data_IF_346525557216
#
_entry.id   IF_346525557216
#
_cell.length_a   1.000
_cell.length_b   1.000
_cell.length_c   1.000
_cell.angle_alpha   90.00
_cell.angle_beta   90.00
_cell.angle_gamma   90.00
#
_symmetry.space_group_name_H-M   'P 1'
#
loop_
_entity.id
_entity.type
_entity.pdbx_description
1 polymer ?
#
# COMPACT_ATOMS: atom_id res chain seq x y z
N UNK A 1 -23.16 -8.10 -6.66
CA UNK A 1 -22.36 -8.87 -7.58
C UNK A 1 -20.68 -7.60 -7.09
N UNK A 2 -20.94 -5.98 -6.63
CA UNK A 2 -19.78 -5.79 -6.47
C UNK A 2 -18.43 -6.30 -5.57
N UNK A 3 -18.82 -7.53 -4.24
CA UNK A 3 -17.46 -8.13 -3.80
C UNK A 3 -16.83 -8.76 -4.08
N UNK A 4 -17.27 -9.47 -5.30
CA UNK A 4 -16.62 -10.71 -5.66
C UNK A 4 -15.93 -9.57 -6.87
N UNK A 5 -15.76 -8.69 -7.38
CA UNK A 5 -14.93 -7.73 -8.10
C UNK A 5 -13.93 -7.02 -7.37
N UNK A 6 -14.57 -6.57 -6.31
CA UNK A 6 -13.74 -5.88 -5.66
C UNK A 6 -12.92 -6.64 -4.82
N UNK A 7 -13.17 -8.18 -4.79
CA UNK A 7 -11.99 -9.05 -4.71
C UNK A 7 -11.38 -9.32 -5.21
N UNK A 8 -11.41 -9.60 -6.49
CA UNK A 8 -10.84 -9.57 -7.88
C UNK A 8 -9.41 -8.33 -7.66
N UNK A 9 -10.18 -7.17 -7.49
CA UNK A 9 -9.48 -5.69 -8.43
C UNK A 9 -8.23 -5.66 -7.38
N UNK A 10 -8.25 -5.53 -5.70
CA UNK A 10 -7.26 -5.70 -5.38
C UNK A 10 -6.46 -6.76 -4.97
N UNK A 11 -7.05 -7.86 -5.21
CA UNK A 11 -6.19 -9.11 -5.46
C UNK A 11 -5.19 -9.01 -6.75
N UNK A 12 -5.29 -9.19 -7.77
CA UNK A 12 -5.28 -8.68 -8.82
C UNK A 12 -4.09 -7.64 -8.97
N UNK A 13 -4.21 -6.36 -8.88
CA UNK A 13 -3.48 -5.14 -8.18
C UNK A 13 -2.31 -5.63 -7.18
N UNK A 14 -2.49 -5.97 -5.56
CA UNK A 14 -1.13 -6.25 -5.05
C UNK A 14 -0.19 -7.41 -5.54
N UNK A 15 -0.84 -8.28 -6.76
CA UNK A 15 0.05 -9.33 -7.12
C UNK A 15 1.46 -8.44 -8.55
N UNK A 16 0.87 -7.54 -8.63
CA UNK A 16 1.78 -6.81 -9.33
C UNK A 16 3.50 -6.12 -8.82
N UNK A 17 2.97 -5.99 -7.44
CA UNK A 17 3.45 -5.68 -6.22
C UNK A 17 4.58 -6.74 -5.62
N UNK A 18 6.09 -6.66 -5.44
CA UNK A 18 6.84 -7.26 -4.96
C UNK A 18 6.69 -6.85 -3.47
N UNK A 19 6.76 -7.69 -2.68
CA UNK A 19 6.97 -7.89 -0.68
C UNK A 19 7.80 -7.30 -0.78
N UNK A 20 9.30 -8.80 -0.90
CA UNK A 20 10.03 -9.38 -0.54
C UNK A 20 11.47 -9.29 -1.38
N UNK A 21 12.00 -8.35 -0.85
CA UNK A 21 13.05 -7.80 -1.91
C UNK A 21 13.89 -9.15 -2.19
N UNK A 22 14.94 -9.47 -3.67
CA UNK A 22 15.66 -10.03 -3.91
C UNK A 22 17.07 -9.93 -3.52
N UNK A 23 17.32 -11.41 -3.13
CA UNK A 23 18.62 -11.83 -2.05
C UNK A 23 19.85 -11.04 -2.85
N UNK A 24 19.64 -11.98 -4.40
CA UNK A 24 20.88 -11.88 -4.87
C UNK A 24 20.56 -10.44 -6.10
N UNK A 25 20.60 -9.42 -6.46
CA UNK A 25 20.78 -7.86 -7.27
C UNK A 25 21.53 -8.73 -8.35
N UNK A 26 22.95 -9.13 -8.41
CA UNK A 26 23.87 -8.79 -8.93
C UNK A 26 23.95 -9.99 -10.16
N UNK A 27 22.83 -10.89 -9.60
CA UNK A 27 22.70 -11.86 -11.43
C UNK A 27 21.83 -11.27 -12.24
N UNK A 28 21.14 -10.11 -12.16
CA UNK A 28 20.25 -9.75 -13.18
C UNK A 28 20.65 -8.85 -13.91
N UNK A 29 20.31 -8.89 -14.91
CA UNK A 29 21.38 -7.81 -17.11
C UNK A 29 20.80 -6.43 -16.19
N UNK A 30 19.56 -6.04 -15.74
CA UNK A 30 19.33 -4.83 -15.65
C UNK A 30 19.73 -4.40 -13.76
N UNK A 31 20.10 -5.41 -12.57
CA UNK A 31 19.93 -5.13 -11.36
C UNK A 31 18.75 -5.17 -10.71
N UNK A 32 17.55 -5.40 -11.56
CA UNK A 32 16.27 -5.41 -11.00
C UNK A 32 15.33 -6.73 -11.50
N UNK A 33 14.23 -7.01 -10.95
CA UNK A 33 13.09 -8.02 -10.86
C UNK A 33 12.35 -7.54 -12.05
N UNK A 34 11.30 -8.60 -12.70
CA UNK A 34 10.79 -8.38 -13.43
C UNK A 34 9.58 -7.10 -12.89
N UNK A 35 9.09 -7.37 -11.63
CA UNK A 35 8.01 -6.72 -10.99
C UNK A 35 8.61 -5.61 -10.80
N UNK A 36 10.20 -5.64 -10.61
CA UNK A 36 10.77 -3.88 -10.13
C UNK A 36 11.12 -2.84 -11.18
N UNK A 37 11.00 -3.84 -12.48
CA UNK A 37 11.11 -3.30 -13.73
C UNK A 37 9.72 -3.02 -14.38
N UNK A 38 8.96 -3.61 -13.79
CA UNK A 38 7.40 -3.21 -13.84
C UNK A 38 7.10 -1.96 -13.24
N UNK A 39 7.12 -1.89 -11.89
CA UNK A 39 7.31 -0.84 -11.35
C UNK A 39 7.99 0.77 -11.59
N UNK A 40 9.14 0.25 -12.17
CA UNK A 40 10.01 1.97 -13.03
C UNK A 40 9.37 1.98 -14.05
N UNK A 41 9.09 1.42 -15.03
CA UNK A 41 8.38 1.79 -16.33
C UNK A 41 7.07 1.64 -16.35
N UNK A 42 5.98 1.80 -15.73
CA UNK A 42 4.56 1.71 -15.96
C UNK A 42 4.12 2.03 -14.26
N UNK A 43 3.87 1.21 -13.59
CA UNK A 43 3.51 1.46 -12.43
C UNK A 43 4.05 2.92 -11.73
N UNK A 44 4.76 3.19 -11.62
CA UNK A 44 5.12 4.66 -11.30
C UNK A 44 4.07 5.62 -11.62
N UNK A 45 3.93 5.47 -12.92
CA UNK A 45 3.05 6.59 -13.28
C UNK A 45 2.05 6.92 -13.05
N UNK A 46 1.17 5.77 -12.12
CA UNK A 46 -0.36 5.76 -11.57
C UNK A 46 -0.01 6.41 -10.22
N UNK A 47 1.30 6.58 -9.56
CA UNK A 47 1.58 7.42 -8.13
C UNK A 47 2.48 8.44 -8.51
N UNK A 48 1.47 9.91 -9.20
CA UNK A 48 2.35 10.82 -9.63
C UNK A 48 2.15 11.78 -8.16
N UNK A 49 2.04 11.52 -7.06
CA UNK A 49 2.03 12.31 -5.70
C UNK A 49 2.65 11.33 -5.02
N UNK A 50 3.83 10.50 -5.23
CA UNK A 50 4.35 10.18 -4.45
C UNK A 50 5.32 10.70 -4.36
N UNK A 51 5.61 11.07 -2.65
CA UNK A 51 6.42 12.04 -2.07
C UNK A 51 7.59 11.51 -0.87
N UNK A 52 8.56 11.59 -0.92
CA UNK A 52 9.80 11.66 -0.48
C UNK A 52 9.95 11.84 1.06
N UNK A 53 9.06 12.28 1.70
CA UNK A 53 8.62 12.26 3.07
C UNK A 53 7.68 11.24 3.49
N UNK A 54 6.83 11.02 2.51
CA UNK A 54 5.96 9.64 2.88
C UNK A 54 6.89 8.31 2.82
N UNK A 55 7.71 8.11 1.39
CA UNK A 55 8.48 7.33 1.80
C UNK A 55 9.64 7.22 2.70
N UNK A 56 9.99 7.95 3.53
CA UNK A 56 10.82 8.23 4.92
C UNK A 56 10.06 7.70 5.81
N UNK A 57 8.83 7.77 5.99
CA UNK A 57 8.36 6.97 7.12
C UNK A 57 7.96 5.58 6.95
N UNK A 58 8.50 4.86 5.58
CA UNK A 58 8.42 3.61 5.42
C UNK A 58 10.02 2.86 5.53
N UNK A 59 10.84 3.61 5.74
CA UNK A 59 12.35 3.45 5.77
C UNK A 59 12.78 2.25 6.47
N UNK A 60 12.28 2.76 7.76
CA UNK A 60 12.35 1.28 8.71
C UNK A 60 11.40 -0.48 8.58
N UNK A 61 10.73 0.31 7.65
CA UNK A 61 10.26 -1.38 6.96
C UNK A 61 10.51 -2.19 6.38
N UNK A 62 11.83 -1.68 5.56
CA UNK A 62 12.09 -2.35 4.78
C UNK A 62 13.53 -3.44 5.11
N UNK A 63 12.64 -4.85 5.11
CA UNK A 63 13.93 -6.07 5.59
C UNK A 63 15.32 -5.68 4.66
N UNK A 64 15.62 -4.88 3.67
CA UNK A 64 17.23 -4.63 3.06
C UNK A 64 17.26 -3.29 2.86
N UNK A 65 18.40 -2.92 2.34
CA UNK A 65 18.88 -1.23 1.47
C UNK A 65 17.99 -2.05 -0.09
N UNK A 66 17.18 -1.23 -0.12
CA UNK A 66 16.28 -0.92 -1.73
C UNK A 66 17.15 0.27 -2.19
N UNK A 67 17.15 -0.17 -3.66
CA UNK A 67 17.69 1.27 -4.15
C UNK A 67 16.49 1.88 -4.41
N UNK A 68 16.97 3.29 -4.75
CA UNK A 68 15.45 4.53 -4.15
C UNK A 68 14.69 4.48 -5.44
N UNK A 69 15.02 4.40 -6.68
CA UNK A 69 13.95 4.03 -7.76
C UNK A 69 12.49 2.85 -7.54
N UNK A 70 13.31 2.00 -6.82
CA UNK A 70 12.04 0.60 -6.37
C UNK A 70 11.05 1.27 -4.69
N UNK A 71 11.61 1.84 -3.84
CA UNK A 71 11.09 2.14 -2.68
C UNK A 71 9.71 2.40 -2.46
N UNK A 72 9.12 3.29 -3.36
CA UNK A 72 7.91 3.49 -3.50
C UNK A 72 6.92 2.17 -3.89
N UNK A 73 8.16 1.37 -4.79
CA UNK A 73 7.00 -0.18 -5.46
C UNK A 73 6.72 -0.94 -3.98
N UNK A 74 7.69 -0.98 -3.38
CA UNK A 74 7.82 -1.69 -1.80
C UNK A 74 6.83 -1.22 -1.03
N UNK A 75 6.73 0.26 -0.77
CA UNK A 75 5.92 0.83 0.00
C UNK A 75 4.52 1.05 -0.43
N UNK A 76 3.74 1.05 -1.57
CA UNK A 76 3.00 0.66 -1.76
C UNK A 76 2.21 -0.44 -2.14
N UNK A 77 3.36 -1.89 -2.60
CA UNK A 77 2.88 -3.49 -2.38
C UNK A 77 2.54 -3.90 -1.10
N UNK A 78 3.20 -3.34 -0.24
CA UNK A 78 3.06 -3.31 1.50
C UNK A 78 1.67 -2.74 1.81
N UNK A 79 1.21 -1.42 1.42
CA UNK A 79 0.21 -1.04 1.60
C UNK A 79 -1.05 -1.57 1.08
N UNK A 80 -1.09 -1.98 -0.05
CA UNK A 80 -1.94 -2.63 -0.84
C UNK A 80 -2.15 -4.24 -0.38
N UNK A 81 -1.19 -4.77 -0.13
CA UNK A 81 -1.30 -6.30 0.69
C UNK A 81 -2.05 -5.93 2.29
N UNK A 82 -1.39 -5.04 2.94
CA UNK A 82 -2.21 -5.10 4.32
C UNK A 82 -3.79 -4.86 4.00
N UNK A 83 -3.90 -4.06 3.24
CA UNK A 83 -5.46 -3.55 2.77
C UNK A 83 -5.86 -4.85 2.36
N UNK A 84 -5.46 -5.52 1.26
CA UNK A 84 -5.97 -7.06 0.89
C UNK A 84 -6.27 -7.97 1.76
N UNK A 85 -5.40 -8.07 3.11
CA UNK A 85 -5.70 -8.94 3.93
C UNK A 85 -6.43 -8.52 5.32
N UNK A 86 -7.03 -7.03 5.20
CA UNK A 86 -8.16 -6.56 6.25
C UNK A 86 -9.44 -7.17 5.39
N UNK A 87 -9.60 -6.46 4.46
CA UNK A 87 -10.78 -7.17 3.08
C UNK A 87 -10.92 -8.51 3.07
N UNK A 88 -9.74 -9.27 2.90
CA UNK A 88 -9.86 -10.90 3.34
C UNK A 88 -10.83 -11.12 4.59
N UNK A 89 -10.24 -10.78 5.43
CA UNK A 89 -10.80 -10.74 7.09
C UNK A 89 -12.05 -10.96 7.19
N UNK A 90 -12.37 -9.34 6.55
CA UNK A 90 -13.81 -8.66 6.82
C UNK A 90 -14.42 -9.83 5.70
N UNK A 91 -14.35 -10.03 4.48
CA UNK A 91 -15.18 -11.28 3.67
C UNK A 91 -15.59 -12.70 4.48
N UNK A 92 -14.03 -13.01 4.72
CA UNK A 92 -14.10 -14.72 5.56
C UNK A 92 -15.00 -14.18 6.88
N UNK A 93 -15.50 -13.26 7.81
CA UNK A 93 -15.78 -12.95 8.36
C UNK A 93 -14.88 -13.64 10.26
N UNK A 94 -13.64 -13.08 9.51
CA UNK A 94 -12.48 -13.60 10.79
C UNK A 94 -12.44 -12.25 11.86
N UNK A 95 -12.35 -12.75 13.15
CA UNK A 95 -12.21 -11.74 13.95
C UNK A 95 -10.97 -10.55 13.48
N UNK A 96 -11.72 -9.58 13.31
CA UNK A 96 -11.11 -8.10 13.19
C UNK A 96 -10.13 -6.94 14.24
N UNK A 97 -10.70 -7.55 15.58
CA UNK A 97 -10.75 -6.98 16.90
C UNK A 97 -8.73 -6.83 16.99
N UNK A 98 -7.77 -7.46 16.66
CA UNK A 98 -6.59 -7.68 16.56
C UNK A 98 -6.06 -6.60 15.99
N UNK A 99 -6.39 -5.61 14.24
CA UNK A 99 -6.35 -4.82 13.29
C UNK A 99 -6.37 -3.75 14.27
N UNK A 100 -4.49 -3.13 13.57
CA UNK A 100 -4.30 -2.13 13.94
C UNK A 100 -5.20 -1.17 12.61
N UNK A 101 -6.35 -0.72 13.04
CA UNK A 101 -7.20 -0.13 12.06
C UNK A 101 -6.91 1.16 11.82
N UNK A 102 -5.89 2.18 12.51
CA UNK A 102 -5.12 2.98 12.44
C UNK A 102 -4.27 3.61 11.70
N UNK A 103 -3.68 1.86 11.72
CA UNK A 103 -2.50 1.99 10.26
C UNK A 103 -3.08 1.90 9.35
N UNK A 104 -4.32 0.81 9.08
CA UNK A 104 -4.49 0.68 8.08
C UNK A 104 -5.69 1.67 7.38
N UNK A 105 -5.79 2.76 8.14
CA UNK A 105 -6.43 4.11 7.27
C UNK A 105 -5.16 4.55 6.68
N UNK A 106 -4.08 4.74 7.61
CA UNK A 106 -2.97 5.64 7.38
C UNK A 106 -2.54 4.77 5.68
N UNK A 107 -2.41 3.57 5.56
CA UNK A 107 -2.49 2.95 4.71
C UNK A 107 -3.28 3.65 3.48
N UNK A 108 -4.76 3.61 3.80
CA UNK A 108 -5.72 3.94 2.55
C UNK A 108 -5.30 5.45 2.25
N UNK A 109 -4.82 6.37 3.16
CA UNK A 109 -5.26 7.86 3.01
C UNK A 109 -3.43 7.78 2.28
N UNK A 110 -2.70 7.02 2.16
CA UNK A 110 -1.26 7.39 2.08
C UNK A 110 -1.28 6.79 0.30
N UNK A 111 -2.28 6.12 -0.07
CA UNK A 111 -2.02 5.11 -1.34
C UNK A 111 -3.29 6.22 -2.03
N UNK A 112 -4.61 6.91 -1.28
CA UNK A 112 -5.38 7.96 -1.88
C UNK A 112 -4.50 9.24 -2.45
N UNK A 113 -3.26 9.83 -1.83
CA UNK A 113 -2.88 10.67 -1.74
C UNK A 113 -1.88 10.50 -2.91
N UNK A 114 -1.41 9.57 -2.87
CA UNK A 114 -0.41 9.01 -3.85
C UNK A 114 -0.72 9.31 -5.50
N UNK A 115 -2.20 8.78 -5.70
CA UNK A 115 -2.91 8.80 -6.77
C UNK A 115 -3.32 10.30 -7.36
N UNK A 116 -3.90 10.69 -6.54
CA UNK A 116 -4.32 12.44 -6.48
C UNK A 116 -4.84 12.64 -5.10
N UNK A 117 -4.58 13.71 -4.95
CA UNK A 117 -4.44 14.48 -3.71
C UNK A 117 -5.42 15.18 -3.29
N UNK A 118 -6.62 15.62 -4.03
CA UNK A 118 -8.28 15.51 -3.90
C UNK A 118 -8.63 14.91 -3.48
N UNK A 119 -8.57 13.15 -4.20
CA UNK A 119 -9.35 12.06 -3.48
C UNK A 119 -8.94 11.96 -1.96
N UNK A 120 -7.70 12.36 -1.52
CA UNK A 120 -7.69 12.26 -0.36
C UNK A 120 -8.37 13.29 0.69
N UNK A 121 -8.32 14.71 0.40
CA UNK A 121 -9.40 15.55 1.03
C UNK A 121 -10.80 14.82 1.13
N UNK A 122 -11.32 14.22 -0.40
CA UNK A 122 -12.30 13.67 0.04
C UNK A 122 -12.81 12.46 0.69
N UNK A 123 -11.72 11.73 0.84
CA UNK A 123 -11.69 10.74 1.96
C UNK A 123 -11.16 11.01 3.21
N UNK A 124 -10.93 11.82 3.63
CA UNK A 124 -10.84 12.62 5.02
C UNK A 124 -12.38 13.23 5.68
N UNK A 125 -13.23 13.43 4.68
CA UNK A 125 -14.11 14.42 5.06
C UNK A 125 -15.53 13.07 5.05
N UNK A 126 -14.58 12.13 4.67
CA UNK A 126 -15.84 10.47 4.40
C UNK A 126 -15.51 9.96 5.94
N UNK A 127 -14.34 10.41 6.54
CA UNK A 127 -13.72 9.23 7.38
C UNK A 127 -14.47 9.03 8.64
N UNK A 128 -14.81 8.10 8.80
CA UNK A 128 -16.22 8.06 9.93
C UNK A 128 -15.18 7.73 11.65
N UNK A 129 -13.93 6.42 11.24
CA UNK A 129 -12.79 5.61 11.66
C UNK A 129 -12.17 7.04 12.43
N UNK A 130 -11.86 8.06 11.94
CA UNK A 130 -11.27 9.37 12.90
C UNK A 130 -12.08 10.06 13.83
N UNK A 131 -13.42 10.02 13.28
CA UNK A 131 -14.50 10.39 13.78
C UNK A 131 -14.74 9.67 15.26
N UNK A 132 -15.06 8.15 15.06
CA UNK A 132 -14.95 7.15 16.14
C UNK A 132 -13.65 7.08 17.40
N UNK A 133 -12.55 7.44 16.75
CA UNK A 133 -11.36 7.53 17.29
C UNK A 133 -11.26 8.86 18.11
N UNK A 134 -12.03 9.89 17.86
CA UNK A 134 -11.75 11.31 18.54
C UNK A 134 -12.84 10.82 19.54
N UNK A 135 -13.86 9.94 19.41
CA UNK A 135 -14.45 9.89 20.38
C UNK A 135 -14.35 8.61 21.86
N UNK A 136 -13.29 7.90 21.69
CA UNK A 136 -12.50 7.40 22.93
C UNK A 136 -12.13 7.94 24.02
N UNK A 137 -12.45 7.82 24.93
CA UNK A 137 -12.06 8.42 26.31
C UNK A 137 -10.67 7.77 26.42
N UNK A 138 -9.45 8.99 26.88
CA UNK A 138 -8.10 8.50 27.31
C UNK A 138 -7.85 7.24 28.14
#
# INVERSE_FOLDING_TARGET
MDDKVSQLELGSISALFRLVPPSDRKLKSTGHTGRENLWCHALAKGFPSLDEHLLASWNGWFPAPLPAEVQGGYAIGHAVERLRRLRNRISHHEPILGVNHRERLKDVSMLARCIDLGVAHDLRNLDRVRRTLALRPR
#
